data_IF_518482451888
#
_entry.id   IF_518482451888
#
_cell.length_a   1.000
_cell.length_b   1.000
_cell.length_c   1.000
_cell.angle_alpha   90.00
_cell.angle_beta   90.00
_cell.angle_gamma   90.00
#
_symmetry.space_group_name_H-M   'P 1'
#
loop_
_entity.id
_entity.type
_entity.pdbx_description
1 polymer ?
#
# COMPACT_ATOMS: atom_id res chain seq x y z
N UNK A 1 -14.71 15.50 -41.39
CA UNK A 1 -13.84 15.84 -40.30
C UNK A 1 -14.85 14.63 -39.18
N UNK A 2 -15.20 13.36 -39.45
CA UNK A 2 -16.33 12.64 -38.40
C UNK A 2 -15.47 11.04 -38.23
N UNK A 3 -14.30 11.06 -38.02
CA UNK A 3 -13.53 9.67 -37.38
C UNK A 3 -12.44 9.52 -36.37
N UNK A 4 -12.44 10.62 -35.63
CA UNK A 4 -10.77 10.59 -34.98
C UNK A 4 -11.41 10.60 -33.38
N UNK A 5 -12.88 10.28 -32.97
CA UNK A 5 -13.11 10.30 -31.61
C UNK A 5 -13.62 9.38 -30.69
N UNK A 6 -13.64 8.11 -31.87
CA UNK A 6 -13.66 6.58 -31.32
C UNK A 6 -12.51 5.84 -30.93
N UNK A 7 -11.08 6.28 -31.09
CA UNK A 7 -9.95 5.75 -31.22
C UNK A 7 -9.33 6.03 -29.37
N UNK A 8 -9.80 7.10 -28.85
CA UNK A 8 -9.85 7.07 -27.18
C UNK A 8 -10.08 6.22 -26.34
N UNK A 9 -11.42 5.58 -26.72
CA UNK A 9 -12.33 4.52 -25.83
C UNK A 9 -11.40 3.28 -24.92
N UNK A 10 -11.06 2.48 -26.30
CA UNK A 10 -10.62 1.54 -26.10
C UNK A 10 -8.92 0.99 -25.85
N UNK A 11 -8.55 2.68 -25.12
CA UNK A 11 -7.13 2.21 -24.54
C UNK A 11 -7.31 2.31 -22.69
N UNK A 12 -8.63 2.64 -22.19
CA UNK A 12 -8.91 3.05 -20.92
C UNK A 12 -9.12 1.49 -20.15
N UNK A 13 -9.32 0.53 -20.71
CA UNK A 13 -9.74 -1.14 -20.38
C UNK A 13 -8.49 -1.96 -20.34
N UNK A 14 -7.25 -1.27 -20.14
CA UNK A 14 -6.22 -1.98 -19.73
C UNK A 14 -4.78 -1.70 -18.55
N UNK A 15 -5.30 -0.83 -18.17
CA UNK A 15 -5.03 -0.52 -16.67
C UNK A 15 -5.19 -1.07 -15.57
N UNK A 16 -6.17 -1.91 -15.64
CA UNK A 16 -6.58 -2.53 -14.62
C UNK A 16 -6.21 -4.15 -14.24
N UNK A 17 -4.66 -4.04 -15.00
CA UNK A 17 -3.93 -5.57 -14.39
C UNK A 17 -3.11 -4.95 -12.70
N UNK A 18 -3.94 -5.65 -11.78
CA UNK A 18 -3.31 -5.83 -11.17
C UNK A 18 -2.51 -5.54 -10.42
N UNK A 19 -1.31 -4.92 -9.75
CA UNK A 19 0.19 -4.75 -9.80
C UNK A 19 0.33 -5.28 -8.75
N UNK A 20 1.22 -6.29 -8.95
CA UNK A 20 1.96 -7.07 -8.08
C UNK A 20 3.70 -6.88 -8.61
N UNK A 21 4.18 -6.14 -7.86
CA UNK A 21 5.69 -6.04 -8.08
C UNK A 21 6.34 -7.82 -7.82
N UNK A 22 7.16 -7.90 -8.41
CA UNK A 22 7.77 -9.26 -8.03
C UNK A 22 9.61 -9.32 -8.40
N UNK A 23 10.69 -9.80 -7.51
CA UNK A 23 11.60 -9.85 -7.59
C UNK A 23 12.25 -11.28 -8.33
N UNK A 24 13.32 -11.26 -9.28
CA UNK A 24 13.89 -12.89 -9.75
C UNK A 24 15.30 -12.82 -9.03
N UNK A 25 15.62 -14.04 -8.38
CA UNK A 25 16.82 -14.43 -7.93
C UNK A 25 17.12 -15.80 -7.59
N UNK A 26 18.51 -15.87 -8.56
CA UNK A 26 19.06 -16.86 -8.66
C UNK A 26 19.90 -17.49 -7.35
N UNK A 27 19.38 -18.65 -7.35
CA UNK A 27 20.58 -19.41 -6.17
C UNK A 27 21.26 -20.96 -6.57
N UNK A 28 22.54 -20.83 -6.31
CA UNK A 28 23.70 -21.18 -7.25
C UNK A 28 23.79 -22.63 -6.54
N UNK A 29 23.03 -23.23 -5.57
CA UNK A 29 23.57 -24.78 -5.02
C UNK A 29 22.02 -25.15 -4.57
N UNK A 30 20.71 -25.19 -5.00
CA UNK A 30 19.62 -26.16 -4.79
C UNK A 30 18.60 -26.49 -5.56
N UNK A 31 17.90 -27.78 -5.53
CA UNK A 31 17.06 -27.92 -6.36
C UNK A 31 16.07 -27.19 -6.89
N UNK A 32 15.57 -25.96 -6.33
CA UNK A 32 15.28 -24.98 -6.91
C UNK A 32 15.88 -23.60 -6.91
N UNK A 33 16.77 -23.42 -8.45
CA UNK A 33 17.50 -22.39 -8.61
C UNK A 33 17.08 -21.25 -8.91
N UNK A 34 15.75 -20.55 -9.23
CA UNK A 34 15.32 -19.53 -9.58
C UNK A 34 13.77 -19.57 -7.79
N UNK A 35 14.07 -18.13 -7.73
CA UNK A 35 13.12 -17.87 -7.17
C UNK A 35 12.73 -16.25 -7.40
N UNK A 36 10.79 -16.47 -7.22
CA UNK A 36 10.48 -15.23 -7.28
C UNK A 36 9.53 -14.99 -6.13
N UNK A 37 9.75 -13.60 -5.93
CA UNK A 37 8.83 -13.06 -4.82
C UNK A 37 8.26 -11.88 -5.40
N UNK A 38 6.64 -12.02 -4.56
CA UNK A 38 5.58 -11.12 -5.04
C UNK A 38 4.44 -10.81 -3.98
N UNK A 39 3.78 -9.97 -4.08
CA UNK A 39 2.99 -9.33 -2.93
C UNK A 39 1.91 -9.26 -3.93
N UNK A 40 0.46 -9.88 -3.18
CA UNK A 40 -0.95 -9.50 -3.58
C UNK A 40 -1.16 -8.28 -2.74
N UNK A 41 -1.42 -6.99 -3.70
CA UNK A 41 -2.10 -5.82 -3.57
C UNK A 41 -3.72 -6.72 -3.30
N UNK A 42 -4.11 -6.31 -2.18
CA UNK A 42 -5.93 -6.60 -1.99
C UNK A 42 -6.57 -5.41 -3.01
N UNK A 43 -7.54 -5.52 -3.68
CA UNK A 43 -8.49 -4.29 -4.53
C UNK A 43 -9.38 -3.38 -3.64
N UNK A 44 -9.12 -3.45 -2.24
CA UNK A 44 -9.86 -3.31 -1.05
C UNK A 44 -9.08 -2.40 -0.35
N UNK A 45 -7.57 -2.42 -0.73
CA UNK A 45 -6.80 -1.31 0.01
C UNK A 45 -6.45 0.07 -0.18
N UNK A 46 -8.18 0.47 -0.45
CA UNK A 46 -8.12 1.71 -0.80
C UNK A 46 -8.01 2.38 0.71
N UNK A 47 -7.46 3.14 0.75
CA UNK A 47 -6.88 4.40 2.27
C UNK A 47 -8.25 5.21 2.17
N UNK A 48 -8.77 5.40 3.51
CA UNK A 48 -9.83 6.06 3.51
C UNK A 48 -9.19 7.68 4.93
N UNK A 49 -10.20 8.52 4.98
CA UNK A 49 -9.56 9.27 6.52
C UNK A 49 -10.59 10.34 6.46
N UNK A 50 -10.81 10.35 7.74
CA UNK A 50 -12.15 11.24 8.20
C UNK A 50 -11.29 12.15 9.02
N UNK A 51 -11.49 13.27 8.77
CA UNK A 51 -10.63 14.60 9.13
C UNK A 51 -12.11 15.34 9.83
N UNK A 52 -11.67 15.74 10.75
CA UNK A 52 -12.42 16.60 12.03
C UNK A 52 -11.74 17.56 12.37
N UNK A 53 -11.89 19.49 12.24
CA UNK A 53 -11.73 20.32 12.76
C UNK A 53 -12.16 20.81 13.94
N UNK A 54 -11.37 20.96 14.87
CA UNK A 54 -11.69 21.38 16.23
C UNK A 54 -11.25 22.66 16.40
N UNK A 55 -12.02 23.36 17.05
CA UNK A 55 -11.20 24.66 18.03
C UNK A 55 -10.60 24.53 19.21
N UNK A 56 -9.62 24.88 19.26
CA UNK A 56 -8.41 24.69 20.46
C UNK A 56 -6.86 25.02 20.41
N UNK A 57 -6.44 25.13 21.37
CA UNK A 57 -5.17 24.98 21.37
C UNK A 57 -4.50 24.11 21.93
N UNK A 58 -4.65 22.90 22.22
CA UNK A 58 -4.11 21.77 23.55
C UNK A 58 -3.11 20.87 22.46
N UNK A 59 -3.23 20.69 21.00
CA UNK A 59 -2.93 19.89 19.92
C UNK A 59 -3.41 19.36 19.08
N UNK A 60 -3.68 19.38 17.46
CA UNK A 60 -3.84 18.29 17.27
C UNK A 60 -3.55 16.74 17.53
N UNK A 61 -4.65 15.89 16.96
CA UNK A 61 -4.28 14.41 17.33
C UNK A 61 -4.61 13.61 15.83
N UNK A 62 -4.01 12.58 15.97
CA UNK A 62 -3.78 11.62 14.67
C UNK A 62 -3.97 10.58 14.98
N UNK A 63 -4.30 9.42 14.47
CA UNK A 63 -4.62 8.17 14.93
C UNK A 63 -4.57 7.18 13.81
N UNK A 64 -4.01 6.25 13.05
CA UNK A 64 -3.84 5.36 12.30
C UNK A 64 -4.26 3.94 12.60
N UNK A 65 -5.40 3.85 11.93
CA UNK A 65 -5.59 1.91 11.39
C UNK A 65 -5.28 1.39 10.49
N UNK A 66 -4.71 -0.01 10.28
CA UNK A 66 -5.38 -0.94 8.89
C UNK A 66 -6.86 -1.09 8.98
N UNK A 67 -7.36 -1.49 7.40
CA UNK A 67 -8.86 -1.13 6.75
C UNK A 67 -9.43 -2.81 7.82
N UNK A 68 -8.39 -3.74 8.50
CA UNK A 68 -9.14 -4.67 9.52
C UNK A 68 -9.36 -4.24 10.95
N UNK A 69 -9.40 -2.94 11.19
CA UNK A 69 -9.53 -2.29 12.54
C UNK A 69 -7.91 -2.40 13.44
N UNK A 70 -7.21 -3.15 13.11
CA UNK A 70 -5.46 -2.81 13.47
C UNK A 70 -4.80 -1.83 13.78
N UNK A 71 -4.38 -1.94 14.71
CA UNK A 71 -3.44 -0.36 15.29
C UNK A 71 -2.38 -0.50 14.28
N UNK A 72 -1.86 0.82 13.24
CA UNK A 72 -0.58 0.93 12.63
C UNK A 72 0.27 1.61 13.69
N UNK A 73 1.29 1.39 13.68
CA UNK A 73 2.59 1.94 14.50
C UNK A 73 3.30 2.43 13.45
N UNK A 74 4.50 3.20 13.90
CA UNK A 74 5.55 3.71 13.12
C UNK A 74 5.39 4.39 11.48
N UNK A 75 3.81 4.49 11.68
CA UNK A 75 4.23 5.36 10.33
C UNK A 75 3.90 6.56 10.30
N UNK A 76 4.92 7.29 9.25
CA UNK A 76 5.45 8.35 8.94
C UNK A 76 4.48 9.12 8.26
N UNK A 77 4.46 10.14 8.97
CA UNK A 77 3.82 11.40 8.73
C UNK A 77 4.14 12.66 8.41
N UNK A 78 4.51 13.10 7.66
CA UNK A 78 4.56 14.19 6.53
C UNK A 78 4.11 15.49 6.26
N UNK A 79 3.93 16.75 7.05
CA UNK A 79 2.90 17.92 6.93
C UNK A 79 4.32 18.93 5.90
N UNK A 80 3.31 19.37 4.56
CA UNK A 80 3.52 20.82 3.71
C UNK A 80 2.89 21.73 3.76
N UNK A 81 3.28 22.68 4.56
CA UNK A 81 2.24 23.48 4.98
C UNK A 81 3.13 25.00 3.47
N UNK A 82 1.96 24.82 2.44
CA UNK A 82 2.10 25.78 1.32
C UNK A 82 2.27 27.15 1.62
N UNK A 83 1.70 27.09 2.52
CA UNK A 83 1.28 29.21 2.89
C UNK A 83 2.82 29.50 3.81
N UNK A 84 3.20 28.91 4.73
CA UNK A 84 4.83 29.21 5.11
C UNK A 84 5.94 28.55 4.21
N UNK A 85 5.63 27.39 3.55
CA UNK A 85 6.88 26.40 3.15
C UNK A 85 7.52 25.47 4.02
N UNK A 86 6.95 25.51 5.17
CA UNK A 86 7.51 24.75 6.14
C UNK A 86 7.34 23.50 5.74
N UNK A 87 7.93 22.82 6.26
CA UNK A 87 7.61 21.12 6.12
C UNK A 87 7.41 20.09 7.48
N UNK A 88 6.98 19.55 8.17
CA UNK A 88 7.28 19.05 9.70
C UNK A 88 6.96 17.54 9.48
N UNK A 89 7.97 16.62 9.86
CA UNK A 89 7.57 14.90 10.17
C UNK A 89 7.09 14.47 11.53
N UNK A 90 6.07 13.94 11.57
CA UNK A 90 6.10 12.74 12.69
C UNK A 90 6.02 11.17 12.67
N UNK A 91 6.10 10.85 13.71
CA UNK A 91 5.70 9.12 13.44
C UNK A 91 4.82 8.74 14.58
N UNK A 92 3.71 8.17 14.02
CA UNK A 92 2.85 7.06 15.35
C UNK A 92 3.75 6.77 16.18
N UNK A 93 2.71 6.57 17.39
CA UNK A 93 3.19 5.84 17.89
C UNK A 93 3.22 4.08 18.76
N UNK A 94 3.42 3.51 19.34
CA UNK A 94 2.80 2.24 19.63
C UNK A 94 1.22 1.98 19.91
N UNK A 95 0.62 2.73 19.61
CA UNK A 95 -1.40 2.67 19.82
C UNK A 95 -1.22 3.63 18.60
N UNK A 96 -0.77 3.45 17.19
CA UNK A 96 -0.84 4.42 16.27
C UNK A 96 -1.28 5.75 16.57
N UNK A 97 -1.05 6.57 17.66
CA UNK A 97 -1.39 7.97 17.65
C UNK A 97 -0.22 8.94 17.79
N UNK A 98 -0.54 9.82 17.12
CA UNK A 98 0.48 11.11 17.17
C UNK A 98 -0.15 12.40 17.63
N UNK A 99 0.78 13.14 18.40
CA UNK A 99 0.06 14.18 18.70
C UNK A 99 1.34 15.77 17.69
N UNK A 100 0.54 16.63 17.78
CA UNK A 100 1.52 17.58 16.73
C UNK A 100 0.52 19.23 16.73
N UNK A 101 1.68 19.71 16.85
CA UNK A 101 1.42 21.23 17.09
C UNK A 101 1.23 21.84 15.42
N UNK A 102 0.19 22.82 14.83
CA UNK A 102 0.41 23.00 13.41
C UNK A 102 0.05 24.45 13.48
N UNK A 103 1.21 25.08 12.34
CA UNK A 103 0.31 26.75 12.48
C UNK A 103 -0.65 26.90 11.68
N UNK A 104 -1.13 27.73 11.34
CA UNK A 104 -2.26 28.20 10.45
C UNK A 104 -1.78 27.97 9.18
N UNK A 105 -2.17 27.66 7.86
CA UNK A 105 -1.62 27.41 6.52
C UNK A 105 -2.47 26.12 6.09
N UNK A 106 -2.08 26.12 4.68
CA UNK A 106 -2.69 24.57 3.79
C UNK A 106 -1.76 24.03 4.15
N UNK A 107 -2.01 22.58 4.28
CA UNK A 107 -1.59 21.58 4.74
C UNK A 107 -1.37 20.70 3.49
N UNK A 108 -0.31 19.68 3.02
CA UNK A 108 -0.21 18.49 1.95
C UNK A 108 -0.03 17.45 3.41
N UNK A 109 -0.45 16.36 3.50
CA UNK A 109 -0.16 15.63 4.72
C UNK A 109 0.06 14.00 3.80
N UNK A 110 1.36 13.74 3.62
CA UNK A 110 1.88 12.28 2.92
C UNK A 110 2.05 11.35 4.13
N UNK A 111 1.33 10.29 4.18
CA UNK A 111 1.36 9.25 5.44
C UNK A 111 2.13 7.90 4.03
N UNK A 112 2.86 7.45 5.05
CA UNK A 112 3.85 6.03 4.77
C UNK A 112 4.09 5.26 5.81
N UNK A 113 3.12 4.18 5.48
CA UNK A 113 3.89 3.02 6.03
C UNK A 113 4.53 1.61 5.62
N UNK A 114 4.90 0.67 5.91
CA UNK A 114 5.71 -0.21 5.57
C UNK A 114 5.14 -0.41 4.28
N UNK A 115 5.89 -0.11 2.97
CA UNK A 115 5.41 -0.65 1.85
C UNK A 115 5.66 0.73 0.67
N UNK A 116 5.52 0.32 -0.61
CA UNK A 116 5.16 1.33 -1.57
C UNK A 116 4.19 2.35 -1.31
N UNK A 117 3.12 2.28 -0.29
CA UNK A 117 1.47 2.69 -0.69
C UNK A 117 1.76 3.90 0.32
N UNK A 118 1.56 5.38 -0.31
CA UNK A 118 1.83 6.29 0.42
C UNK A 118 0.11 6.77 -0.23
N UNK A 119 -0.30 7.69 1.52
CA UNK A 119 -1.85 8.35 0.88
C UNK A 119 -1.50 9.43 1.45
N UNK A 120 -2.22 10.69 0.23
CA UNK A 120 -2.13 12.13 0.52
C UNK A 120 -3.32 12.58 0.76
N UNK A 121 -3.44 13.45 1.88
CA UNK A 121 -4.29 14.29 2.34
C UNK A 121 -4.30 15.70 2.48
N UNK A 122 -4.89 16.66 1.85
CA UNK A 122 -5.18 18.10 1.58
C UNK A 122 -6.32 18.61 3.00
N UNK A 123 -5.32 19.70 3.29
CA UNK A 123 -6.42 20.62 4.24
C UNK A 123 -6.15 21.81 4.35
N UNK A 124 -7.19 22.75 5.62
CA UNK A 124 -6.50 23.76 5.74
C UNK A 124 -7.23 24.00 7.26
N UNK A 125 -6.05 24.51 8.32
CA UNK A 125 -6.45 25.14 9.43
C UNK A 125 -5.88 26.86 9.73
N UNK A 126 -7.72 27.51 10.16
CA UNK A 126 -7.26 28.70 10.73
C UNK A 126 -6.52 28.83 11.82
N UNK A 127 -6.52 29.96 12.29
CA UNK A 127 -5.85 30.32 14.04
C UNK A 127 -6.95 29.73 14.58
N UNK A 128 -6.62 29.23 15.97
CA UNK A 128 -7.07 28.43 17.18
C UNK A 128 -7.79 27.54 16.88
N UNK A 129 -7.57 26.95 15.47
CA UNK A 129 -8.10 25.99 14.88
C UNK A 129 -6.57 24.29 14.97
N UNK A 130 -7.31 23.22 14.99
CA UNK A 130 -6.98 22.07 15.11
C UNK A 130 -7.00 20.97 14.44
N UNK A 131 -6.57 19.61 14.14
CA UNK A 131 -7.28 18.79 13.59
C UNK A 131 -7.47 17.37 14.67
N UNK A 132 -8.45 16.94 14.86
CA UNK A 132 -8.84 15.03 14.78
C UNK A 132 -8.77 14.37 14.10
N UNK A 133 -7.85 13.63 13.29
CA UNK A 133 -7.63 13.31 12.28
C UNK A 133 -7.52 11.09 12.23
N UNK A 134 -8.37 10.95 11.93
CA UNK A 134 -8.37 9.37 11.50
C UNK A 134 -8.29 9.01 10.54
N UNK A 135 -7.74 7.95 10.21
CA UNK A 135 -6.83 7.36 9.30
C UNK A 135 -6.89 5.71 8.64
N UNK A 136 -7.64 5.06 7.82
CA UNK A 136 -7.90 3.70 8.07
C UNK A 136 -6.73 3.13 6.69
N UNK A 137 -5.65 3.16 6.88
CA UNK A 137 -5.19 3.00 5.36
C UNK A 137 -5.21 1.34 5.49
N UNK A 138 -5.06 1.26 4.29
CA UNK A 138 -5.54 0.00 3.27
C UNK A 138 -4.05 -0.97 2.89
N UNK A 139 -3.49 -0.31 4.14
CA UNK A 139 -2.18 -1.09 4.52
C UNK A 139 -2.61 -2.16 5.23
N UNK A 140 -2.91 -3.15 4.44
CA UNK A 140 -3.07 -4.90 5.25
C UNK A 140 -1.87 -4.83 6.26
N UNK A 141 -2.01 -5.21 7.22
CA UNK A 141 -1.13 -5.90 8.01
C UNK A 141 -0.40 -6.83 7.91
N UNK A 142 -1.44 -7.48 6.72
CA UNK A 142 -1.08 -9.16 6.27
C UNK A 142 -0.65 -8.73 4.32
N UNK A 143 0.46 -7.48 3.87
CA UNK A 143 0.58 -8.37 2.98
C UNK A 143 1.11 -9.71 2.53
N UNK A 144 0.84 -10.26 2.76
CA UNK A 144 0.77 -11.71 2.38
C UNK A 144 2.70 -11.67 1.44
N UNK A 145 3.81 -12.44 1.83
CA UNK A 145 4.52 -12.11 0.91
C UNK A 145 4.55 -13.54 0.19
N UNK A 146 4.78 -13.87 -1.31
CA UNK A 146 4.99 -15.29 -1.15
C UNK A 146 5.92 -15.17 -2.29
N UNK A 147 6.26 -16.36 -2.30
CA UNK A 147 7.79 -17.12 -2.89
C UNK A 147 7.57 -18.37 -3.97
N UNK A 148 7.90 -18.26 -4.84
CA UNK A 148 7.88 -19.07 -5.81
C UNK A 148 9.55 -19.84 -5.89
N UNK A 149 9.32 -20.78 -5.47
CA UNK A 149 10.83 -21.58 -5.96
C UNK A 149 10.28 -22.71 -7.04
N UNK A 150 11.36 -22.41 -7.81
CA UNK A 150 11.18 -22.73 -9.51
C UNK A 150 12.55 -23.80 -9.41
N UNK A 151 12.12 -25.01 -10.07
CA UNK A 151 13.10 -25.66 -10.35
C UNK A 151 13.97 -25.39 -12.02
N UNK A 152 13.33 -24.30 -12.71
CA UNK A 152 12.98 -23.91 -14.34
C UNK A 152 13.16 -22.50 -14.15
N UNK A 153 13.69 -21.72 -14.71
CA UNK A 153 13.29 -20.49 -15.12
C UNK A 153 12.02 -20.14 -15.71
N UNK A 154 11.48 -19.32 -14.80
CA UNK A 154 9.94 -19.28 -15.46
C UNK A 154 9.71 -17.74 -16.58
N UNK A 155 9.18 -18.08 -17.51
CA UNK A 155 8.65 -16.41 -18.05
C UNK A 155 7.82 -15.31 -16.88
N UNK A 156 7.77 -13.77 -17.24
CA UNK A 156 6.78 -12.96 -16.96
C UNK A 156 5.27 -13.40 -16.71
N UNK A 157 4.78 -13.96 -17.57
CA UNK A 157 3.67 -14.68 -17.86
C UNK A 157 3.37 -15.31 -16.79
N UNK A 158 4.25 -16.58 -16.87
CA UNK A 158 3.60 -17.85 -15.94
C UNK A 158 4.11 -17.22 -14.65
N UNK A 159 4.90 -16.36 -13.86
CA UNK A 159 4.97 -15.49 -12.60
C UNK A 159 3.60 -15.49 -12.38
N UNK A 160 3.30 -14.13 -13.64
CA UNK A 160 1.93 -13.61 -13.03
C UNK A 160 0.67 -14.30 -12.96
N UNK A 161 0.46 -15.54 -13.88
CA UNK A 161 -0.47 -16.66 -14.03
C UNK A 161 -0.54 -17.33 -12.48
N UNK A 162 0.91 -17.89 -12.12
CA UNK A 162 0.56 -18.17 -10.85
C UNK A 162 0.24 -17.11 -9.84
N UNK A 163 0.64 -15.96 -10.04
CA UNK A 163 0.49 -15.04 -8.61
C UNK A 163 -1.52 -14.51 -8.88
N UNK A 164 -2.13 -14.41 -9.91
CA UNK A 164 -3.35 -14.79 -10.07
C UNK A 164 -3.97 -16.09 -9.65
N UNK A 165 -3.54 -17.61 -9.61
CA UNK A 165 -3.98 -18.61 -9.29
C UNK A 165 -3.87 -17.93 -7.73
N UNK A 166 -2.64 -17.68 -6.90
CA UNK A 166 -2.77 -17.77 -5.58
C UNK A 166 -3.96 -16.36 -4.79
N UNK A 167 -3.83 -15.29 -5.62
CA UNK A 167 -5.41 -14.22 -4.96
C UNK A 167 -6.43 -15.25 -5.58
N UNK A 168 -6.75 -16.16 -6.45
CA UNK A 168 -8.06 -16.71 -6.38
C UNK A 168 -8.14 -18.21 -5.24
N UNK A 169 -7.41 -18.28 -4.74
CA UNK A 169 -6.81 -19.30 -3.78
C UNK A 169 -6.20 -19.60 -2.34
N UNK A 170 -6.31 -18.11 -1.47
CA UNK A 170 -5.61 -17.58 -0.37
C UNK A 170 -5.50 -18.84 0.44
N UNK A 171 -6.60 -19.64 0.77
CA UNK A 171 -6.25 -20.68 1.41
C UNK A 171 -5.61 -22.12 1.31
N UNK A 172 -5.50 -22.45 -0.21
CA UNK A 172 -5.19 -23.46 -0.56
C UNK A 172 -4.31 -23.23 -1.50
N UNK A 173 -3.80 -22.27 -1.95
CA UNK A 173 -2.82 -21.24 -3.25
C UNK A 173 -1.23 -22.96 -2.46
N UNK A 174 -0.99 -23.78 -1.93
CA UNK A 174 -0.01 -24.24 -1.91
C UNK A 174 -0.26 -25.98 -2.44
N UNK A 175 -1.30 -26.14 -2.61
CA UNK A 175 -2.00 -27.44 -3.54
C UNK A 175 -2.23 -27.11 -4.69
N UNK A 176 -3.35 -25.87 -5.05
CA UNK A 176 -4.24 -25.41 -6.21
C UNK A 176 -2.83 -24.80 -7.07
N UNK A 177 -2.07 -23.77 -7.06
CA UNK A 177 -1.34 -23.23 -7.54
C UNK A 177 0.44 -23.83 -7.42
N UNK A 178 0.56 -25.12 -7.28
CA UNK A 178 1.95 -25.27 -6.92
C UNK A 178 2.39 -26.34 -8.57
N UNK A 179 3.07 -26.43 -8.91
CA UNK A 179 3.61 -27.80 -9.57
C UNK A 179 4.88 -28.11 -9.35
N UNK A 180 4.26 -29.85 -8.17
CA UNK A 180 5.54 -29.75 -7.84
C UNK A 180 6.97 -30.52 -8.79
N UNK A 181 6.73 -30.73 -9.58
CA UNK A 181 7.50 -30.91 -10.82
C UNK A 181 8.43 -29.86 -11.14
N UNK A 182 7.66 -28.77 -10.85
CA UNK A 182 8.35 -27.73 -11.84
C UNK A 182 8.74 -26.35 -10.65
N UNK A 183 7.81 -26.22 -10.28
CA UNK A 183 7.64 -24.92 -8.97
C UNK A 183 6.94 -24.98 -7.80
N UNK A 184 7.20 -24.40 -6.56
CA UNK A 184 6.30 -24.78 -5.28
C UNK A 184 6.08 -23.20 -4.75
N UNK A 185 5.36 -23.25 -4.21
CA UNK A 185 4.73 -21.92 -3.87
C UNK A 185 4.62 -21.75 -2.14
N UNK A 186 6.04 -20.89 -1.26
CA UNK A 186 5.09 -20.62 -0.21
C UNK A 186 4.97 -19.19 0.27
N UNK A 187 4.34 -19.08 1.55
CA UNK A 187 3.96 -17.74 2.18
C UNK A 187 5.27 -17.53 3.20
N UNK A 188 5.84 -16.64 3.02
CA UNK A 188 6.94 -15.95 3.74
C UNK A 188 5.97 -15.55 5.81
N UNK A 189 6.49 -15.74 6.80
CA UNK A 189 5.71 -15.59 7.73
C UNK A 189 6.91 -14.61 8.66
#
# INVERSE_FOLDING_TARGET
MKWITFIGMLLFCASSWAQGEYHERIVQDIDYPFQYSFRLLHVEDTTTSDLTIVEGEEGSSIFTRGNAGDTLVMVLLEFQNSTTGETFKAMTNFDGGAQIVLSPGKYSLVMSAYGPDTSTLEFEIKKSQQIDLEVHLGLGPDSEMYDIQSKVKLQEEEVHQIMECVRLNPRGYHEACSDPERYVIFRQI
#
